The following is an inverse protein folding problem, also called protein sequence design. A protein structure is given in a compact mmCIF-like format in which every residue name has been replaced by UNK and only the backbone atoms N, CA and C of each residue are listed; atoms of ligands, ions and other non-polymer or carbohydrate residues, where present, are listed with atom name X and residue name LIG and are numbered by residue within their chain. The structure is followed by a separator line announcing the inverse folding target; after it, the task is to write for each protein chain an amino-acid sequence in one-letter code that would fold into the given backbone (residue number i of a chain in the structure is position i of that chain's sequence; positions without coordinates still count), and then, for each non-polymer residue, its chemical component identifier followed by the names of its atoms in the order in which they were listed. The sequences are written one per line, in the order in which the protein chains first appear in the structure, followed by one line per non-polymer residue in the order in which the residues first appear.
data_IF_691739214723
#
_entry.id   IF_691739214723
#
_cell.length_a   1.000
_cell.length_b   1.000
_cell.length_c   1.000
_cell.angle_alpha   90.00
_cell.angle_beta   90.00
_cell.angle_gamma   90.00
#
_symmetry.space_group_name_H-M   'P 1'
#
loop_
_entity.id
_entity.type
_entity.pdbx_description
1 polymer ?
#
# COMPACT_ATOMS: atom_id res chain seq x y z
N UNK A 1 4.80 20.36 -3.06
CA UNK A 1 4.85 19.36 -3.37
C UNK A 1 5.03 17.99 -2.13
N UNK A 2 4.14 17.37 -2.04
CA UNK A 2 3.51 16.23 -1.00
C UNK A 2 4.57 15.56 -1.46
N UNK A 3 4.73 14.56 0.01
CA UNK A 3 5.37 12.95 0.20
C UNK A 3 4.13 12.10 -0.16
N UNK A 4 4.06 11.27 -1.11
CA UNK A 4 3.15 9.83 -0.81
C UNK A 4 3.56 9.12 -0.32
N UNK A 5 2.52 8.18 0.27
CA UNK A 5 2.48 6.73 0.90
C UNK A 5 2.89 5.60 -0.24
N UNK A 6 3.83 4.88 0.22
CA UNK A 6 4.27 3.51 -0.93
C UNK A 6 4.03 2.57 -0.04
N UNK A 7 3.20 1.36 0.07
CA UNK A 7 2.81 0.08 0.44
C UNK A 7 3.22 -0.82 -0.42
N UNK A 8 3.43 -2.07 -0.16
CA UNK A 8 4.43 -3.34 -1.07
C UNK A 8 3.85 -4.10 -0.17
N UNK A 9 3.37 -4.72 -1.27
CA UNK A 9 2.56 -6.12 -0.17
C UNK A 9 2.75 -7.38 -0.85
N UNK A 10 3.27 -8.94 -0.73
CA UNK A 10 3.88 -9.76 -1.82
C UNK A 10 2.08 -10.37 -1.73
N UNK A 11 2.39 -10.84 -3.15
CA UNK A 11 1.15 -11.28 -3.43
C UNK A 11 1.09 -13.08 -3.66
N UNK A 12 1.14 -13.85 -2.60
CA UNK A 12 1.19 -15.10 -2.48
C UNK A 12 -0.25 -15.99 -3.19
N UNK A 13 -1.02 -15.49 -2.81
CA UNK A 13 -1.95 -16.43 -4.07
C UNK A 13 -2.57 -16.22 -4.84
N UNK A 14 -0.83 -15.28 -6.08
CA UNK A 14 -0.78 -14.84 -7.50
C UNK A 14 -2.24 -14.36 -8.14
N UNK A 15 -2.85 -13.32 -7.32
CA UNK A 15 -4.40 -12.44 -7.85
C UNK A 15 -4.02 -11.78 -8.77
N UNK A 16 -4.31 -11.53 -9.69
CA UNK A 16 -4.61 -10.48 -11.41
C UNK A 16 -4.88 -9.09 -10.77
N UNK A 17 -4.38 -8.70 -11.85
CA UNK A 17 -4.46 -7.13 -11.21
C UNK A 17 -5.94 -6.15 -11.63
N UNK A 18 -6.38 -7.27 -12.48
CA UNK A 18 -8.22 -7.19 -13.01
C UNK A 18 -9.00 -7.43 -11.22
N UNK A 19 -8.46 -8.76 -10.69
CA UNK A 19 -9.09 -9.14 -9.47
C UNK A 19 -8.79 -8.07 -8.16
N UNK A 20 -7.56 -7.61 -8.37
CA UNK A 20 -7.14 -6.59 -7.21
C UNK A 20 -7.43 -5.34 -7.30
N UNK A 21 -8.03 -4.46 -8.93
CA UNK A 21 -8.67 -3.81 -9.14
C UNK A 21 -10.03 -3.74 -8.92
N UNK A 22 -11.05 -5.06 -9.33
CA UNK A 22 -11.97 -5.13 -8.79
C UNK A 22 -12.47 -4.83 -7.47
N UNK A 23 -11.66 -5.24 -6.59
CA UNK A 23 -12.02 -5.11 -4.78
C UNK A 23 -11.98 -4.19 -4.21
N UNK A 24 -10.64 -3.53 -4.83
CA UNK A 24 -10.26 -2.42 -4.00
C UNK A 24 -9.59 -1.17 -4.89
N UNK A 25 -10.00 -0.68 -6.33
CA UNK A 25 -10.20 0.23 -6.93
C UNK A 25 -11.93 1.04 -6.60
N UNK A 26 -12.06 1.89 -6.22
CA UNK A 26 -12.88 2.80 -5.83
C UNK A 26 -13.02 3.91 -7.06
N UNK A 27 -14.04 3.74 -8.03
CA UNK A 27 -14.55 4.27 -9.08
C UNK A 27 -13.75 5.72 -9.46
N UNK A 28 -14.05 5.61 -10.62
CA UNK A 28 -13.26 7.37 -11.44
C UNK A 28 -14.50 8.18 -11.49
N UNK A 29 -14.11 9.28 -10.74
CA UNK A 29 -14.82 10.50 -10.52
C UNK A 29 -13.87 11.34 -11.35
N UNK A 30 -14.29 12.01 -12.37
CA UNK A 30 -13.71 13.42 -12.90
C UNK A 30 -12.28 12.96 -13.29
N UNK A 31 -11.56 12.18 -14.45
CA UNK A 31 -10.24 12.09 -14.82
C UNK A 31 -9.16 12.05 -13.91
N UNK A 32 -9.62 11.92 -11.99
CA UNK A 32 -8.20 11.24 -11.51
C UNK A 32 -8.62 10.23 -10.46
N UNK A 33 -7.56 9.25 -10.81
CA UNK A 33 -7.14 7.95 -10.21
C UNK A 33 -7.01 8.21 -9.04
N UNK A 34 -7.28 7.58 -8.29
CA UNK A 34 -7.68 7.31 -6.74
C UNK A 34 -8.17 6.11 -5.83
N UNK A 35 -7.65 5.16 -5.57
CA UNK A 35 -5.69 5.03 -5.55
C UNK A 35 -5.69 3.21 -6.37
N UNK A 36 -5.13 3.61 -7.64
CA UNK A 36 -4.23 2.47 -7.82
C UNK A 36 -3.17 1.41 -7.44
N UNK A 37 -4.13 0.19 -7.19
CA UNK A 37 -2.57 -0.76 -7.34
C UNK A 37 -2.39 -1.73 -8.55
N UNK A 38 -0.65 -1.17 -8.38
CA UNK A 38 0.19 -2.00 -9.31
C UNK A 38 0.72 -3.50 -9.28
N UNK A 39 0.13 -4.69 -9.70
CA UNK A 39 1.14 -5.71 -9.41
C UNK A 39 2.65 -5.16 -10.38
N UNK A 40 3.97 -5.81 -10.05
CA UNK A 40 5.16 -6.40 -10.00
C UNK A 40 5.79 -7.26 -9.90
N UNK A 41 6.38 -7.54 -10.41
CA UNK A 41 7.65 -8.88 -10.57
C UNK A 41 9.04 -8.07 -9.80
N UNK A 42 9.52 -8.83 -8.84
CA UNK A 42 10.43 -8.39 -8.07
C UNK A 42 11.60 -9.94 -7.68
N UNK A 43 12.60 -10.35 -7.82
CA UNK A 43 13.29 -11.80 -7.54
C UNK A 43 12.33 -12.80 -7.93
N UNK A 44 11.62 -12.40 -8.95
CA UNK A 44 10.76 -13.52 -9.46
C UNK A 44 9.87 -14.23 -8.63
N UNK A 45 9.23 -13.04 -7.32
CA UNK A 45 7.93 -12.91 -6.64
C UNK A 45 7.28 -11.74 -7.20
N UNK A 46 5.84 -12.00 -7.11
CA UNK A 46 5.04 -10.97 -7.65
C UNK A 46 4.50 -10.26 -6.46
N UNK A 47 4.67 -9.17 -6.39
CA UNK A 47 3.92 -7.88 -5.62
C UNK A 47 2.76 -7.04 -5.89
N UNK A 48 2.25 -6.34 -4.85
CA UNK A 48 1.27 -5.39 -5.35
C UNK A 48 1.49 -4.44 -5.01
N UNK A 49 2.02 -3.11 -5.45
CA UNK A 49 2.33 -2.00 -4.73
C UNK A 49 0.95 -1.04 -4.79
N UNK A 50 0.53 -0.02 -3.62
CA UNK A 50 0.15 0.83 -3.03
C UNK A 50 0.64 2.12 -3.01
N UNK A 51 -0.05 3.32 -4.07
CA UNK A 51 0.25 4.41 -3.76
C UNK A 51 -0.76 5.21 -3.36
N UNK A 52 -0.45 6.49 -2.68
CA UNK A 52 -1.54 7.63 -2.27
C UNK A 52 -0.94 8.73 -1.85
N UNK A 53 -1.62 9.72 -2.27
CA UNK A 53 -1.75 10.87 -1.97
C UNK A 53 -2.94 11.12 -1.06
N UNK A 54 -2.98 12.38 0.20
CA UNK A 54 -1.73 13.24 0.10
C UNK A 54 -1.16 12.92 1.79
N UNK A 55 0.40 13.18 1.68
CA UNK A 55 1.26 13.13 2.63
C UNK A 55 1.44 12.11 3.44
N UNK A 56 2.89 11.61 3.56
CA UNK A 56 2.91 10.44 4.35
C UNK A 56 2.59 10.38 5.86
N UNK A 57 1.84 9.42 6.42
CA UNK A 57 1.49 9.28 7.69
C UNK A 57 2.39 8.27 8.57
N UNK A 58 3.01 8.75 9.65
CA UNK A 58 3.57 7.55 10.33
C UNK A 58 2.59 6.71 10.65
N UNK A 59 3.33 5.05 10.64
CA UNK A 59 2.35 3.98 11.28
C UNK A 59 2.05 4.55 13.27
N UNK A 60 1.22 5.01 12.80
CA UNK A 60 0.99 5.02 14.61
C UNK A 60 -0.55 4.53 15.17
N UNK A 61 -0.48 3.45 16.09
CA UNK A 61 -1.36 3.05 16.94
C UNK A 61 -2.27 4.55 16.87
N UNK A 62 -3.57 4.54 17.32
CA UNK A 62 -4.81 5.45 17.41
C UNK A 62 -4.43 6.93 16.41
N UNK A 63 -3.92 6.75 15.74
CA UNK A 63 -3.98 7.96 14.62
C UNK A 63 -5.27 7.43 13.84
N UNK A 64 -6.15 8.47 13.43
CA UNK A 64 -7.38 8.28 13.05
C UNK A 64 -6.94 7.77 11.43
N UNK A 65 -6.25 8.31 10.99
CA UNK A 65 -5.94 8.20 9.51
C UNK A 65 -4.93 7.05 9.61
N UNK A 66 -4.43 6.16 10.44
CA UNK A 66 -3.36 5.27 10.32
C UNK A 66 -4.33 4.09 10.05
N UNK A 67 -5.32 4.20 10.97
CA UNK A 67 -6.44 3.33 11.49
C UNK A 67 -7.44 3.12 10.22
N UNK A 68 -7.35 4.09 9.59
CA UNK A 68 -8.18 4.08 7.39
C UNK A 68 -7.35 3.28 6.63
N UNK A 69 -6.21 3.56 6.80
CA UNK A 69 -4.96 2.69 6.08
C UNK A 69 -4.96 1.37 6.70
N UNK A 70 -4.17 1.51 7.58
CA UNK A 70 -4.09 0.00 8.14
C UNK A 70 -5.50 -1.01 7.84
N UNK A 71 -6.92 -0.28 7.78
CA UNK A 71 -7.98 -1.36 7.77
C UNK A 71 -8.07 -1.74 6.22
N UNK A 72 -7.44 -1.11 4.99
CA UNK A 72 -7.43 -1.14 4.13
C UNK A 72 -5.81 -2.65 3.38
N UNK A 73 -5.39 -2.25 4.29
CA UNK A 73 -4.24 -2.97 4.20
C UNK A 73 -4.37 -4.10 4.91
N UNK A 74 -5.04 -4.58 6.07
CA UNK A 74 -5.67 -5.56 6.23
C UNK A 74 -6.24 -6.18 5.39
N UNK A 75 -7.31 -5.66 4.92
CA UNK A 75 -8.32 -6.44 3.87
C UNK A 75 -7.36 -6.65 2.65
N UNK A 76 -6.43 -6.07 2.08
CA UNK A 76 -5.49 -6.26 1.04
C UNK A 76 -4.47 -7.74 1.48
N UNK A 77 -3.99 -7.78 2.65
CA UNK A 77 -3.28 -8.93 3.08
C UNK A 77 -3.87 -10.48 2.93
N UNK A 78 -5.23 -10.20 3.38
CA UNK A 78 -6.26 -11.58 3.41
C UNK A 78 -6.50 -11.64 2.28
N UNK A 79 -6.87 -10.78 1.39
CA UNK A 79 -6.62 -10.94 -0.24
C UNK A 79 -5.90 -11.38 -1.24
N UNK A 80 -4.25 -11.01 -0.85
CA UNK A 80 -3.40 -11.56 -1.26
C UNK A 80 -2.72 -12.50 -0.59
N UNK A 81 -2.99 -13.47 0.74
CA UNK A 81 -2.53 -13.96 1.22
C UNK A 81 -1.49 -14.03 2.02
N UNK A 82 -0.74 -12.47 1.94
CA UNK A 82 0.31 -11.93 2.69
C UNK A 82 0.35 -11.89 4.20
N UNK A 83 1.50 -11.93 4.89
CA UNK A 83 1.70 -11.48 6.42
C UNK A 83 2.20 -10.27 6.52
N UNK A 84 2.77 -9.61 5.58
CA UNK A 84 4.04 -8.39 5.98
C UNK A 84 3.39 -7.38 5.03
N UNK A 85 3.93 -6.15 5.17
CA UNK A 85 3.64 -4.54 4.30
C UNK A 85 4.76 -4.05 4.59
N UNK A 86 5.23 -3.82 3.70
CA UNK A 86 6.17 -2.97 3.31
C UNK A 86 6.05 -1.53 2.98
N UNK A 87 6.42 -0.49 3.70
CA UNK A 87 5.65 0.70 4.20
C UNK A 87 6.80 1.54 4.22
N UNK A 88 6.76 2.70 3.13
CA UNK A 88 7.38 4.16 3.42
C UNK A 88 6.69 5.01 2.28
N UNK A 89 8.05 6.11 2.21
CA UNK A 89 7.15 7.02 1.05
C UNK A 89 8.24 6.92 -0.36
N UNK A 90 7.05 8.01 -1.39
CA UNK A 90 7.60 8.21 -2.71
C UNK A 90 9.36 9.16 -2.69
N UNK A 91 9.24 9.53 -1.57
CA UNK A 91 11.06 10.26 -1.72
C UNK A 91 12.38 9.04 -1.72
N UNK A 92 12.07 8.26 -0.58
CA UNK A 92 12.86 7.43 -0.51
C UNK A 92 12.79 5.73 -1.28
N UNK A 93 11.56 5.68 -1.32
CA UNK A 93 11.30 4.24 -2.06
C UNK A 93 10.03 4.26 -3.59
N UNK A 94 10.57 3.68 -4.43
CA UNK A 94 10.30 3.16 -5.68
C UNK A 94 9.21 2.70 -5.54
N UNK A 95 7.90 2.53 -5.94
CA UNK A 95 6.80 1.91 -6.07
C UNK A 95 7.11 0.88 -6.82
N UNK A 96 7.98 0.76 -7.98
CA UNK A 96 8.79 -0.82 -9.02
C UNK A 96 9.97 -0.56 -9.29
N UNK A 97 10.40 -2.07 -9.34
CA UNK A 97 12.05 -1.44 -9.88
C UNK A 97 12.57 -1.22 -11.49
N UNK A 98 11.52 -0.83 -12.40
CA UNK A 98 11.60 0.04 -13.14
C UNK A 98 11.81 1.34 -13.50
N UNK A 99 11.18 1.94 -12.18
CA UNK A 99 11.34 3.13 -11.97
C UNK A 99 12.67 3.54 -11.39
N UNK A 100 13.61 2.48 -11.00
CA UNK A 100 15.13 2.90 -10.29
C UNK A 100 15.80 4.05 -11.33
N UNK A 101 16.98 4.63 -10.28
CA UNK A 101 17.04 5.61 -11.27
C UNK A 101 18.78 4.91 -11.42
N UNK A 102 19.29 5.17 -12.92
CA UNK A 102 20.51 4.53 -12.96
C UNK A 102 21.44 4.24 -12.56
N UNK A 103 22.23 3.21 -11.83
CA UNK A 103 23.31 2.93 -10.87
C UNK A 103 22.47 2.57 -9.42
N UNK A 104 21.33 2.83 -9.29
CA UNK A 104 20.80 2.28 -8.22
C UNK A 104 20.00 1.13 -8.37
N UNK A 105 20.21 -0.23 -6.75
CA UNK A 105 19.42 -0.69 -7.01
C UNK A 105 17.69 -0.91 -6.47
N UNK A 106 16.48 -1.37 -6.91
CA UNK A 106 15.51 -1.54 -6.15
C UNK A 106 15.72 -2.33 -5.16
N UNK A 107 15.05 -1.98 -3.78
CA UNK A 107 15.33 -2.94 -2.71
C UNK A 107 13.72 -2.52 -1.83
N UNK A 108 13.27 -3.63 -1.52
CA UNK A 108 12.39 -3.71 -0.35
C UNK A 108 12.44 -3.02 0.75
N UNK A 109 11.57 -2.18 0.83
CA UNK A 109 11.85 -0.93 2.33
C UNK A 109 11.63 -2.14 3.37
N UNK A 110 11.89 -1.41 4.79
CA UNK A 110 12.00 -2.68 6.17
C UNK A 110 10.16 -3.26 5.88
N UNK A 111 10.07 -4.23 6.66
CA UNK A 111 8.21 -4.58 6.75
C UNK A 111 7.72 -4.00 8.00
N UNK A 112 6.61 -3.88 8.09
CA UNK A 112 6.19 -3.09 9.07
C UNK A 112 5.93 -3.95 10.37
N UNK A 113 5.91 -3.20 11.42
CA UNK A 113 5.63 -4.22 12.75
C UNK A 113 4.71 -4.38 12.83
N UNK A 114 4.57 -6.21 12.79
CA UNK A 114 2.98 -6.98 13.52
C UNK A 114 1.94 -6.44 13.70
N UNK A 115 2.05 -5.69 14.99
CA UNK A 115 1.66 -4.65 16.00
C UNK A 115 0.68 -3.81 14.99
N UNK A 116 1.00 -3.57 14.07
CA UNK A 116 0.26 -2.31 13.30
C UNK A 116 -0.38 -2.86 11.86
N UNK A 117 -0.27 -3.93 11.93
CA UNK A 117 -0.96 -4.84 11.07
C UNK A 117 -2.63 -6.14 11.82
N UNK A 118 -2.31 -5.63 13.07
CA UNK A 118 -3.65 -6.34 13.47
C UNK A 118 -4.91 -5.71 12.97
N UNK A 119 -5.81 -6.45 13.11
CA UNK A 119 -7.31 -5.60 12.99
C UNK A 119 -7.33 -4.08 13.21
N UNK A 120 -7.70 -3.02 13.22
CA UNK A 120 -8.43 -2.00 14.02
C UNK A 120 -9.00 -1.94 14.59
N UNK A 121 -8.65 -1.28 15.65
CA UNK A 121 -9.81 -1.35 17.01
C UNK A 121 -11.14 -0.60 16.66
N UNK A 122 -12.22 -1.33 16.94
CA UNK A 122 -13.24 -0.92 16.41
C UNK A 122 -13.94 0.62 17.12
N UNK A 123 -12.93 0.83 18.57
CA UNK A 123 -13.76 1.92 19.00
C UNK A 123 -12.92 3.01 18.26
N UNK A 124 -12.01 3.11 17.54
CA UNK A 124 -11.37 4.70 16.84
C UNK A 124 -12.31 4.51 15.70
N UNK A 125 -13.13 5.85 15.26
CA UNK A 125 -13.54 6.39 14.64
C UNK A 125 -12.52 6.40 13.53
N UNK A 126 -12.25 6.19 12.27
CA UNK A 126 -10.83 6.38 11.26
C UNK A 126 -11.41 7.38 10.17
N UNK A 127 -10.70 8.19 9.89
CA UNK A 127 -11.02 9.45 9.05
C UNK A 127 -11.15 8.97 7.51
N UNK A 128 -12.02 9.57 7.04
CA UNK A 128 -12.54 9.53 5.84
C UNK A 128 -11.13 9.79 5.06
N UNK A 129 -10.54 8.53 4.48
CA UNK A 129 -8.98 8.86 3.36
C UNK A 129 -9.66 9.61 2.41
N UNK A 130 -9.04 11.16 2.80
CA UNK A 130 -9.66 11.97 1.54
C UNK A 130 -8.18 11.77 -0.19
N UNK A 131 -9.02 11.35 -0.84
CA UNK A 131 -8.04 10.32 -2.09
C UNK A 131 -7.68 12.08 -3.00
#
# INVERSE_FOLDING_TARGET
MGVNIVAIIPNEKNRTQEELNEDFCHFYVEEECVPYWELFEWEGKSYASWCISPRYVEPERNHPRWEAIRRILVEVLEFLGAKEVHYGNDVVLLKRPEQTFPGWDFVLPLPLKKELLEPPDEDITPESIIW
#
